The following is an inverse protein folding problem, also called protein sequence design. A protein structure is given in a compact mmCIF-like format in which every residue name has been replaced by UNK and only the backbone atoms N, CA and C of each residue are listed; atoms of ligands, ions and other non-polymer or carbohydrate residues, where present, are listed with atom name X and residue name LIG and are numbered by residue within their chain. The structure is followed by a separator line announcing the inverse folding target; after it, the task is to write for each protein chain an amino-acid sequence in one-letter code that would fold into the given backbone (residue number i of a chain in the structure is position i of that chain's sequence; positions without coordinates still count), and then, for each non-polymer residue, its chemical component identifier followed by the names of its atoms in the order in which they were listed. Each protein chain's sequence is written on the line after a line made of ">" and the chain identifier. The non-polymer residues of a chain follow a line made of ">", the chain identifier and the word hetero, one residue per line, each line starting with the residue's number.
data_IF_719227937877
#
_entry.id   IF_719227937877
#
_cell.length_a   1.000
_cell.length_b   1.000
_cell.length_c   1.000
_cell.angle_alpha   90.00
_cell.angle_beta   90.00
_cell.angle_gamma   90.00
#
_symmetry.space_group_name_H-M   'P 1'
#
loop_
_entity.id
_entity.type
_entity.pdbx_description
1 polymer ?
#
# COMPACT_ATOMS: atom_id res chain seq x y z
N UNK A 1 31.23 17.44 -15.28
CA UNK A 1 30.03 17.27 -14.98
C UNK A 1 29.53 18.54 -14.77
N UNK A 2 28.92 19.45 -14.98
CA UNK A 2 28.45 20.44 -15.60
C UNK A 2 27.15 20.62 -14.84
N UNK A 3 26.58 19.87 -14.67
CA UNK A 3 24.90 20.26 -13.69
C UNK A 3 24.84 19.21 -12.74
N UNK A 4 23.72 19.31 -12.00
CA UNK A 4 23.33 18.81 -10.72
C UNK A 4 22.71 17.68 -11.13
N UNK A 5 22.08 17.95 -12.51
CA UNK A 5 21.12 16.46 -13.27
C UNK A 5 22.14 15.67 -13.90
N UNK A 6 23.46 15.61 -13.91
CA UNK A 6 24.31 15.02 -14.89
C UNK A 6 24.74 14.09 -13.67
N UNK A 7 24.81 14.48 -12.36
CA UNK A 7 25.23 13.85 -10.91
C UNK A 7 24.12 12.81 -10.56
N UNK A 8 23.16 13.17 -10.71
CA UNK A 8 21.31 12.57 -10.83
C UNK A 8 21.45 11.32 -11.30
N UNK A 9 21.63 11.95 -12.70
CA UNK A 9 21.86 10.70 -13.72
C UNK A 9 23.02 10.06 -14.17
N UNK A 10 23.82 10.28 -13.23
CA UNK A 10 24.87 9.32 -12.83
C UNK A 10 24.67 8.55 -11.54
N UNK A 11 24.03 8.75 -10.21
CA UNK A 11 23.86 8.42 -9.71
C UNK A 11 22.10 7.51 -9.68
N UNK A 12 21.48 7.40 -10.33
CA UNK A 12 20.16 6.74 -11.15
C UNK A 12 20.72 5.61 -11.75
N UNK A 13 21.98 5.71 -12.81
CA UNK A 13 22.39 4.93 -13.38
C UNK A 13 23.03 3.62 -12.69
N UNK A 14 23.75 4.19 -11.82
CA UNK A 14 24.41 3.30 -10.26
C UNK A 14 23.23 2.00 -9.31
N UNK A 15 22.31 3.15 -9.30
CA UNK A 15 21.10 2.30 -8.86
C UNK A 15 20.46 1.22 -9.63
N UNK A 16 20.26 1.75 -10.93
CA UNK A 16 19.70 0.59 -11.77
C UNK A 16 20.47 -0.50 -11.88
N UNK A 17 21.92 -0.13 -11.82
CA UNK A 17 22.44 -1.75 -11.42
C UNK A 17 22.36 -2.72 -10.56
N UNK A 18 21.84 -2.44 -8.98
CA UNK A 18 21.45 -2.33 -7.83
C UNK A 18 20.17 -3.33 -8.05
N UNK A 19 19.62 -2.60 -8.53
CA UNK A 19 18.28 -3.21 -8.19
C UNK A 19 17.12 -3.67 -9.43
N UNK A 20 16.34 -4.44 -9.62
CA UNK A 20 15.47 -4.61 -10.68
C UNK A 20 14.46 -3.36 -11.48
N UNK A 21 14.75 -4.05 -12.69
CA UNK A 21 14.40 -2.94 -13.79
C UNK A 21 12.92 -2.39 -13.55
N UNK A 22 12.14 -3.31 -12.85
CA UNK A 22 10.59 -2.83 -12.24
C UNK A 22 10.48 -1.89 -11.40
N UNK A 23 11.79 -2.15 -10.50
CA UNK A 23 12.20 -1.50 -8.79
C UNK A 23 12.27 0.00 -9.28
N UNK A 24 13.58 0.04 -10.11
CA UNK A 24 14.01 1.53 -10.56
C UNK A 24 13.35 2.08 -11.05
N UNK A 25 12.56 1.74 -12.19
CA UNK A 25 11.28 2.54 -13.09
C UNK A 25 10.52 3.52 -12.14
N UNK A 26 10.12 1.85 -10.69
CA UNK A 26 9.06 3.03 -9.88
C UNK A 26 9.66 3.84 -8.54
N UNK A 27 10.92 4.38 -8.56
CA UNK A 27 11.19 4.75 -7.24
C UNK A 27 12.43 5.64 -7.59
N UNK A 28 13.00 5.22 -8.19
CA UNK A 28 14.32 5.74 -8.57
C UNK A 28 14.41 6.76 -9.96
N UNK A 29 13.78 6.19 -11.32
CA UNK A 29 13.87 7.04 -12.24
C UNK A 29 13.07 8.32 -12.41
N UNK A 30 11.86 8.49 -11.44
CA UNK A 30 11.02 9.59 -11.41
C UNK A 30 11.87 10.60 -10.56
N UNK A 31 12.28 10.47 -9.84
CA UNK A 31 13.68 11.44 -9.03
C UNK A 31 13.56 12.44 -9.88
N UNK A 32 13.43 13.90 -9.24
CA UNK A 32 13.76 14.99 -9.75
C UNK A 32 14.88 16.14 -9.29
N UNK A 33 16.21 16.81 -9.72
CA UNK A 33 16.53 17.03 -8.75
C UNK A 33 16.25 18.76 -8.05
N UNK A 34 16.01 19.26 -7.08
CA UNK A 34 16.11 20.78 -6.51
C UNK A 34 16.71 21.26 -6.03
N UNK A 35 17.91 20.80 -5.58
CA UNK A 35 18.98 21.62 -5.16
C UNK A 35 19.83 20.65 -4.61
N UNK A 36 21.42 21.42 -4.40
CA UNK A 36 22.70 21.10 -3.90
C UNK A 36 23.11 21.67 -3.39
N UNK A 37 22.94 21.95 -1.75
CA UNK A 37 23.00 23.31 -0.86
C UNK A 37 24.66 22.68 0.07
N UNK A 38 25.58 23.65 0.46
CA UNK A 38 27.04 23.04 1.04
C UNK A 38 27.40 22.09 0.85
N UNK A 39 27.54 21.57 -0.72
CA UNK A 39 28.12 20.03 -1.28
C UNK A 39 28.13 18.98 0.20
N UNK A 40 27.04 19.04 0.45
CA UNK A 40 26.93 18.00 0.96
C UNK A 40 25.50 17.70 1.47
N UNK A 41 24.49 18.57 1.27
CA UNK A 41 23.25 18.38 1.10
C UNK A 41 22.55 18.12 -0.17
N UNK A 42 21.37 17.19 -0.72
CA UNK A 42 20.99 17.35 -1.89
C UNK A 42 18.93 17.38 -1.76
N UNK A 43 19.05 17.88 -2.14
CA UNK A 43 17.76 17.48 -2.49
C UNK A 43 16.73 17.12 -3.65
N UNK A 44 16.10 15.89 -3.41
CA UNK A 44 15.54 15.96 -4.46
C UNK A 44 13.81 15.84 -4.33
N UNK A 45 12.98 15.99 -5.73
CA UNK A 45 11.94 15.67 -5.90
C UNK A 45 11.09 14.33 -6.30
N UNK A 46 10.30 14.09 -5.72
CA UNK A 46 9.16 12.51 -5.70
C UNK A 46 7.88 13.08 -6.06
N UNK A 47 7.50 12.15 -6.98
CA UNK A 47 5.86 12.29 -7.87
C UNK A 47 5.34 12.08 -6.40
N UNK A 48 5.04 11.91 -5.51
CA UNK A 48 4.13 11.91 -4.27
C UNK A 48 4.86 11.39 -2.72
N UNK A 49 3.44 11.69 -1.62
CA UNK A 49 4.17 11.04 -0.26
C UNK A 49 4.90 9.84 -0.07
N UNK A 50 3.81 8.77 -0.85
CA UNK A 50 3.66 7.29 -0.95
C UNK A 50 5.28 6.70 -1.58
N UNK A 51 5.58 7.52 -2.65
CA UNK A 51 7.08 7.07 -3.37
C UNK A 51 8.10 7.70 -2.09
N UNK A 52 7.55 9.32 -2.00
CA UNK A 52 8.88 9.73 -0.37
C UNK A 52 9.07 8.62 0.27
N UNK A 53 7.93 7.86 1.06
CA UNK A 53 8.26 7.24 2.11
C UNK A 53 9.02 5.85 2.02
N UNK A 54 8.60 5.17 0.62
CA UNK A 54 9.02 4.09 0.01
C UNK A 54 10.68 4.11 0.05
N UNK A 55 11.23 5.00 -0.70
CA UNK A 55 12.28 5.57 -1.14
C UNK A 55 13.18 6.06 0.23
N UNK A 56 12.81 6.51 1.30
CA UNK A 56 13.21 7.29 2.58
C UNK A 56 13.59 5.88 3.03
N UNK A 57 12.58 4.96 3.51
CA UNK A 57 12.38 3.77 4.19
C UNK A 57 13.56 2.75 3.63
N UNK A 58 13.74 2.63 2.48
CA UNK A 58 14.27 1.19 1.67
C UNK A 58 15.39 1.37 0.53
N UNK A 59 15.19 2.85 0.14
CA UNK A 59 15.82 3.10 -0.85
C UNK A 59 16.91 4.43 -0.32
N UNK A 60 16.78 5.20 0.57
CA UNK A 60 17.80 6.23 0.91
C UNK A 60 19.22 5.72 1.32
N UNK A 61 19.45 4.62 1.76
CA UNK A 61 21.22 4.02 1.80
C UNK A 61 21.64 3.70 0.53
N UNK A 62 20.84 3.11 -0.43
CA UNK A 62 21.36 2.93 -2.00
C UNK A 62 21.87 4.01 -2.38
N UNK A 63 20.27 5.30 -2.11
CA UNK A 63 20.49 6.35 -3.02
C UNK A 63 22.35 7.01 -2.36
N UNK A 64 22.38 6.91 -1.03
CA UNK A 64 23.49 7.90 -0.40
C UNK A 64 24.81 7.13 -0.76
N UNK A 65 24.81 5.58 -1.44
CA UNK A 65 25.93 5.28 -1.73
C UNK A 65 25.77 5.27 -3.29
N UNK A 66 24.87 5.77 -4.04
CA UNK A 66 25.05 5.83 -5.22
C UNK A 66 25.29 7.60 -5.48
N UNK A 67 25.30 8.54 -4.56
CA UNK A 67 25.91 9.83 -4.52
C UNK A 67 27.23 9.63 -4.01
N UNK A 68 27.85 8.77 -3.02
CA UNK A 68 28.74 8.50 -2.41
C UNK A 68 29.91 8.64 -4.00
N UNK A 69 29.27 7.11 -4.51
CA UNK A 69 30.25 6.88 -5.71
C UNK A 69 30.61 7.69 -6.79
N UNK A 70 29.86 8.75 -7.25
CA UNK A 70 29.35 9.64 -8.21
C UNK A 70 30.32 10.85 -7.42
N UNK A 71 30.10 10.94 -6.16
CA UNK A 71 30.86 12.47 -5.82
C UNK A 71 32.05 12.16 -5.19
N UNK A 72 31.91 11.36 -4.50
CA UNK A 72 33.44 11.02 -3.76
C UNK A 72 34.05 11.30 -2.29
N UNK A 73 32.32 11.71 -1.82
CA UNK A 73 31.82 11.64 -0.26
C UNK A 73 31.00 11.69 -0.08
N UNK A 74 30.39 11.61 1.70
CA UNK A 74 29.01 11.45 1.83
C UNK A 74 28.31 12.36 1.63
N UNK A 75 27.04 12.29 1.89
CA UNK A 75 25.50 13.10 1.29
C UNK A 75 24.84 12.96 2.38
N UNK A 76 23.85 13.84 2.57
CA UNK A 76 22.72 13.92 2.82
C UNK A 76 21.30 14.21 1.77
N UNK A 77 20.55 13.08 1.65
CA UNK A 77 19.48 13.50 0.83
C UNK A 77 18.10 13.94 1.33
N UNK A 78 17.48 14.81 0.91
CA UNK A 78 16.15 15.07 1.96
C UNK A 78 14.96 14.85 0.17
N UNK A 79 14.13 14.31 0.75
CA UNK A 79 13.24 14.01 -0.51
C UNK A 79 11.94 15.43 -0.11
N UNK A 80 11.40 15.60 -1.37
CA UNK A 80 10.40 16.53 -1.17
C UNK A 80 9.68 16.44 -2.22
N UNK A 81 7.93 16.33 -1.50
CA UNK A 81 6.85 16.23 -2.60
C UNK A 81 6.83 17.52 -3.03
N UNK A 82 6.34 18.44 -4.69
CA UNK A 82 6.23 19.44 -5.23
C UNK A 82 4.77 19.66 -4.34
N UNK A 83 5.14 20.57 -3.53
CA UNK A 83 3.43 21.46 -3.54
C UNK A 83 3.05 22.16 -4.46
N UNK A 84 1.60 21.13 -4.78
CA UNK A 84 0.81 22.17 -5.60
C UNK A 84 -0.04 22.77 -4.85
N UNK A 85 -0.47 24.07 -4.81
CA UNK A 85 -1.12 25.10 -3.95
C UNK A 85 -2.12 24.54 -2.69
N UNK A 86 -1.90 25.25 -1.46
CA UNK A 86 -2.29 24.83 -0.28
C UNK A 86 -3.78 25.00 -0.42
N UNK A 87 -4.62 23.54 -0.98
CA UNK A 87 -5.84 23.13 -0.56
C UNK A 87 -6.26 22.16 0.05
N UNK A 88 -5.32 21.23 0.01
CA UNK A 88 -5.59 20.24 0.76
C UNK A 88 -4.53 19.44 1.78
N UNK A 89 -3.65 20.34 2.13
CA UNK A 89 -2.94 20.08 3.78
C UNK A 89 -3.49 19.70 4.86
N UNK A 90 -4.87 19.83 4.87
CA UNK A 90 -5.79 19.39 6.14
C UNK A 90 -6.37 17.86 6.19
N UNK A 91 -6.52 16.95 4.83
CA UNK A 91 -6.70 15.63 5.02
C UNK A 91 -5.60 14.45 5.30
N UNK A 92 -4.31 14.52 5.15
CA UNK A 92 -2.99 13.83 4.93
C UNK A 92 -2.76 13.52 6.81
N UNK A 93 -2.81 14.43 7.53
CA UNK A 93 -2.90 14.53 8.77
C UNK A 93 -3.90 14.33 9.98
N UNK A 94 -5.02 13.82 9.36
CA UNK A 94 -5.96 12.83 9.87
C UNK A 94 -6.21 11.86 9.60
N UNK A 95 -5.21 10.97 8.92
CA UNK A 95 -4.96 9.96 8.52
C UNK A 95 -4.38 8.67 9.95
N UNK A 96 -3.25 9.48 10.08
CA UNK A 96 -2.34 8.60 11.03
C UNK A 96 -3.36 9.09 12.79
N UNK A 97 -4.80 9.68 12.94
CA UNK A 97 -5.46 9.48 13.70
C UNK A 97 -7.07 9.57 13.67
N UNK A 98 -7.05 8.43 13.41
CA UNK A 98 -8.70 7.91 13.43
C UNK A 98 -9.09 7.78 15.28
N UNK A 99 -8.94 8.57 16.03
CA UNK A 99 -8.83 8.31 17.44
C UNK A 99 -10.57 8.22 17.71
N UNK A 100 -11.44 7.37 17.18
CA UNK A 100 -12.77 7.14 17.59
C UNK A 100 -12.15 5.31 17.96
N UNK A 101 -10.98 5.08 19.05
CA UNK A 101 -11.12 4.48 20.27
C UNK A 101 -11.52 5.06 20.84
N UNK A 102 -12.82 4.31 21.70
CA UNK A 102 -13.17 4.38 23.03
C UNK A 102 -11.75 4.43 23.57
N UNK A 103 -11.77 5.37 25.13
CA UNK A 103 -10.53 5.42 26.14
C UNK A 103 -9.89 4.11 26.61
N UNK A 104 -8.85 3.94 25.67
CA UNK A 104 -8.52 2.07 26.31
C UNK A 104 -7.72 1.55 25.14
N UNK A 105 -6.20 1.71 25.59
CA UNK A 105 -5.42 0.94 24.67
C UNK A 105 -5.77 -0.96 23.95
N UNK A 106 -6.97 -0.57 23.58
CA UNK A 106 -7.65 -1.76 22.66
C UNK A 106 -6.68 -1.88 21.60
N UNK A 107 -5.67 -2.63 21.60
CA UNK A 107 -4.73 -2.96 20.86
C UNK A 107 -6.23 -4.32 19.64
N UNK A 108 -6.04 -4.23 18.23
CA UNK A 108 -6.72 -5.15 17.47
C UNK A 108 -5.71 -6.29 17.00
N UNK A 109 -5.10 -7.00 18.21
CA UNK A 109 -4.06 -8.21 18.04
C UNK A 109 -5.19 -9.72 18.19
N UNK A 110 -4.53 -10.35 17.51
CA UNK A 110 -5.03 -11.87 17.22
C UNK A 110 -5.05 -12.74 19.15
N UNK A 111 -4.27 -11.75 20.14
CA UNK A 111 -4.67 -12.22 21.37
C UNK A 111 -6.10 -11.68 22.23
N UNK A 112 -5.75 -10.97 21.74
CA UNK A 112 -7.18 -9.61 22.11
C UNK A 112 -8.80 -10.33 20.99
N UNK A 113 -8.52 -10.94 20.37
CA UNK A 113 -9.63 -10.97 19.42
C UNK A 113 -10.27 -12.17 20.78
N UNK A 114 -11.97 -11.67 20.55
CA UNK A 114 -12.88 -12.69 21.35
C UNK A 114 -12.95 -14.02 20.57
N UNK A 115 -13.39 -15.61 20.61
CA UNK A 115 -13.20 -16.34 19.88
C UNK A 115 -14.26 -17.12 20.31
N UNK A 116 -15.37 -17.26 19.52
CA UNK A 116 -16.52 -18.13 19.37
C UNK A 116 -16.99 -18.99 18.47
N UNK A 117 -18.14 -20.27 18.67
CA UNK A 117 -18.21 -21.05 17.53
C UNK A 117 -18.02 -20.51 16.22
N UNK A 118 -18.78 -19.34 15.99
CA UNK A 118 -19.28 -18.64 14.94
C UNK A 118 -17.98 -18.30 14.16
N UNK A 119 -17.02 -17.77 14.80
CA UNK A 119 -15.53 -16.52 14.40
C UNK A 119 -14.63 -17.63 14.19
N UNK A 120 -14.12 -18.69 15.25
CA UNK A 120 -13.04 -19.85 14.75
C UNK A 120 -12.64 -19.96 13.45
N UNK A 121 -13.56 -20.15 12.59
CA UNK A 121 -12.77 -20.63 11.37
C UNK A 121 -12.31 -19.56 10.80
N UNK A 122 -13.21 -18.21 10.66
CA UNK A 122 -12.49 -17.56 10.03
C UNK A 122 -10.94 -16.46 10.48
N UNK A 123 -11.00 -16.50 12.09
CA UNK A 123 -9.94 -16.19 13.18
C UNK A 123 -8.30 -17.45 12.68
N UNK A 124 -9.00 -18.74 12.50
CA UNK A 124 -7.97 -19.80 12.08
C UNK A 124 -7.46 -19.47 10.89
N UNK A 125 -7.74 -19.39 9.51
CA UNK A 125 -8.11 -18.58 8.21
C UNK A 125 -6.90 -17.52 8.14
N UNK A 126 -7.49 -16.10 9.13
CA UNK A 126 -6.41 -14.79 9.22
C UNK A 126 -4.86 -15.58 9.99
N UNK A 127 -5.75 -16.07 11.06
CA UNK A 127 -3.64 -16.85 11.38
C UNK A 127 -3.06 -17.31 10.51
N UNK A 128 -3.64 -18.41 9.53
CA UNK A 128 -2.54 -18.95 8.51
C UNK A 128 -1.96 -18.14 7.92
N UNK A 129 -3.13 -17.48 7.56
CA UNK A 129 -2.61 -15.81 6.49
C UNK A 129 -1.63 -15.00 6.99
N UNK A 130 -1.70 -14.64 8.11
CA UNK A 130 -0.34 -14.06 8.62
C UNK A 130 0.62 -15.02 9.05
N UNK A 131 0.51 -16.24 9.51
CA UNK A 131 1.98 -17.26 9.41
C UNK A 131 2.03 -17.12 8.14
N UNK A 132 1.84 -17.42 6.84
CA UNK A 132 2.10 -17.92 5.80
C UNK A 132 1.39 -17.25 4.25
N UNK A 133 2.03 -15.70 4.41
CA UNK A 133 0.79 -14.82 3.23
C UNK A 133 1.52 -15.65 2.15
N UNK A 134 0.33 -15.60 0.92
CA UNK A 134 0.12 -15.72 -0.36
C UNK A 134 0.10 -17.72 -0.34
N UNK A 135 0.08 -18.45 1.08
CA UNK A 135 -0.27 -19.82 1.08
C UNK A 135 -1.84 -20.55 0.68
N UNK A 136 -2.43 -21.19 1.60
CA UNK A 136 -3.60 -21.51 1.13
C UNK A 136 -4.83 -20.94 1.34
N UNK A 137 -4.89 -19.81 1.88
CA UNK A 137 -5.74 -18.73 1.47
C UNK A 137 -5.82 -17.17 1.22
N UNK A 138 -5.73 -17.35 -0.32
CA UNK A 138 -5.98 -15.71 -1.29
C UNK A 138 -6.52 -15.82 -2.45
N UNK A 139 -7.35 -15.17 -2.51
CA UNK A 139 -7.90 -14.48 -1.64
C UNK A 139 -8.74 -15.13 -0.65
N UNK A 140 -8.36 -14.45 0.99
CA UNK A 140 -8.54 -14.61 2.14
C UNK A 140 -10.36 -13.73 2.14
N UNK A 141 -11.73 -14.16 2.20
CA UNK A 141 -12.78 -13.48 2.05
C UNK A 141 -13.35 -13.54 3.24
N UNK A 142 -13.49 -12.73 4.51
CA UNK A 142 -14.10 -12.84 6.02
C UNK A 142 -15.95 -12.23 5.43
N UNK A 143 -17.12 -12.35 5.69
CA UNK A 143 -18.08 -11.94 6.17
C UNK A 143 -18.58 -12.73 7.25
N UNK A 144 -19.77 -11.45 7.43
CA UNK A 144 -20.45 -11.52 8.55
C UNK A 144 -21.09 -10.10 8.90
N UNK A 145 -22.27 -10.14 9.82
CA UNK A 145 -22.84 -8.55 10.31
C UNK A 145 -22.16 -8.21 10.83
N UNK A 146 -22.39 -6.74 11.18
CA UNK A 146 -21.67 -5.75 12.20
C UNK A 146 -21.35 -5.83 12.87
N UNK A 147 -19.78 -5.49 13.84
CA UNK A 147 -19.59 -5.55 15.27
C UNK A 147 -19.02 -7.18 15.60
N UNK A 148 -19.32 -7.71 14.46
CA UNK A 148 -18.54 -9.79 14.40
C UNK A 148 -16.97 -9.55 14.63
N UNK A 149 -16.11 -8.29 14.65
CA UNK A 149 -14.35 -8.46 15.09
C UNK A 149 -14.00 -8.67 13.19
N UNK A 150 -14.37 -7.95 12.33
CA UNK A 150 -13.84 -8.21 10.85
C UNK A 150 -12.92 -6.95 10.53
N UNK A 151 -12.72 -5.96 10.96
CA UNK A 151 -11.81 -4.84 11.11
C UNK A 151 -10.89 -5.38 11.84
N UNK A 152 -11.37 -5.89 13.26
CA UNK A 152 -10.40 -6.49 14.08
C UNK A 152 -9.17 -7.96 13.10
N UNK A 153 -9.45 -8.42 13.03
CA UNK A 153 -9.40 -9.31 12.19
C UNK A 153 -7.80 -9.29 11.51
N UNK A 154 -8.43 -8.35 10.19
CA UNK A 154 -7.68 -7.28 9.00
C UNK A 154 -6.62 -6.47 10.13
N UNK A 155 -6.76 -6.01 10.84
CA UNK A 155 -5.61 -5.48 11.65
C UNK A 155 -4.62 -6.48 12.33
N UNK A 156 -5.47 -7.30 13.35
CA UNK A 156 -4.76 -8.37 13.52
C UNK A 156 -3.46 -9.15 12.62
N UNK A 157 -4.34 -9.68 11.52
CA UNK A 157 -3.33 -10.09 10.08
C UNK A 157 -2.21 -9.08 9.61
N UNK A 158 -2.58 -7.46 9.69
CA UNK A 158 -1.75 -6.49 9.39
C UNK A 158 -0.66 -6.11 10.61
N UNK A 159 -0.99 -6.58 12.07
CA UNK A 159 0.29 -6.18 12.72
C UNK A 159 1.05 -7.30 12.69
N UNK A 160 0.47 -8.38 12.77
CA UNK A 160 1.43 -9.23 12.90
C UNK A 160 2.53 -9.70 11.38
N UNK A 161 1.95 -9.42 10.22
CA UNK A 161 2.62 -9.61 8.80
C UNK A 161 3.72 -8.49 9.22
N UNK A 162 3.50 -7.06 9.74
CA UNK A 162 4.22 -6.34 9.73
C UNK A 162 5.50 -6.54 11.11
N UNK A 163 5.11 -7.30 11.99
CA UNK A 163 6.54 -7.85 12.63
C UNK A 163 7.13 -8.54 12.38
N UNK A 164 6.38 -9.90 11.27
CA UNK A 164 7.10 -10.96 11.26
C UNK A 164 7.89 -10.83 9.35
N UNK A 165 7.18 -9.56 9.15
CA UNK A 165 7.81 -9.38 7.49
C UNK A 165 7.74 -8.04 7.31
N UNK A 166 8.97 -6.98 8.04
CA UNK A 166 8.92 -5.97 8.08
C UNK A 166 9.01 -5.07 6.58
N UNK A 167 9.47 -6.43 5.48
CA UNK A 167 9.72 -5.45 4.13
C UNK A 167 8.64 -5.59 3.49
N UNK A 168 7.46 -5.65 3.74
CA UNK A 168 6.48 -6.34 2.96
C UNK A 168 5.50 -4.86 3.00
N UNK A 169 5.42 -4.52 1.75
CA UNK A 169 4.45 -3.43 1.72
C UNK A 169 2.88 -3.28 1.76
N UNK A 170 2.42 -3.62 3.01
CA UNK A 170 0.73 -3.43 3.58
C UNK A 170 -0.15 -2.38 3.51
N UNK A 171 -1.20 -2.29 2.38
CA UNK A 171 -1.97 -1.85 2.19
C UNK A 171 -3.01 -1.87 2.67
N UNK A 172 -4.06 -1.40 3.55
CA UNK A 172 -5.80 -1.29 4.36
C UNK A 172 -5.81 -0.21 3.51
N UNK A 173 -6.66 -0.30 3.47
CA UNK A 173 -7.66 0.60 3.11
C UNK A 173 -9.71 0.06 3.02
N UNK A 174 -9.96 0.78 3.48
CA UNK A 174 -12.13 1.15 3.40
C UNK A 174 -12.43 1.03 1.98
N UNK A 175 -13.32 0.28 1.26
CA UNK A 175 -13.59 0.77 0.14
C UNK A 175 -14.21 2.04 -0.24
N UNK A 176 -14.65 2.52 0.23
CA UNK A 176 -14.61 4.21 0.65
C UNK A 176 -13.39 4.96 0.15
N UNK A 177 -12.43 4.56 0.97
CA UNK A 177 -11.59 5.22 0.42
C UNK A 177 -10.83 5.13 -0.57
N UNK A 178 -10.66 3.88 -1.40
CA UNK A 178 -10.33 3.16 -2.71
C UNK A 178 -11.36 4.42 -3.43
N UNK A 179 -12.37 4.56 -3.33
CA UNK A 179 -13.53 4.69 -4.05
C UNK A 179 -13.44 6.08 -4.59
N UNK A 180 -12.90 7.08 -3.34
CA UNK A 180 -12.49 8.60 -2.74
C UNK A 180 -11.45 9.14 -3.98
N UNK A 181 -9.94 8.18 -3.55
CA UNK A 181 -9.11 8.04 -4.31
C UNK A 181 -8.90 7.97 -5.48
N UNK A 182 -9.71 6.96 -6.21
CA UNK A 182 -9.91 6.68 -7.39
C UNK A 182 -10.57 8.09 -7.78
N UNK A 183 -11.68 8.88 -7.87
CA UNK A 183 -12.00 9.87 -8.13
C UNK A 183 -11.11 10.90 -8.29
N UNK A 184 -10.60 11.23 -6.87
CA UNK A 184 -9.45 12.26 -7.11
C UNK A 184 -8.63 12.46 -8.08
N UNK A 185 -8.02 10.48 -8.75
CA UNK A 185 -7.30 10.47 -9.25
C UNK A 185 -7.34 10.51 -10.72
N UNK A 186 -8.99 10.03 -11.16
CA UNK A 186 -9.54 10.56 -12.18
C UNK A 186 -9.86 12.55 -12.33
N UNK A 187 -9.85 13.16 -11.81
CA UNK A 187 -10.49 14.19 -12.08
C UNK A 187 -8.49 15.11 -12.24
N UNK A 188 -7.59 15.00 -11.58
CA UNK A 188 -6.03 14.76 -11.83
C UNK A 188 -5.44 14.44 -12.48
N UNK A 189 -6.13 13.80 -13.41
CA UNK A 189 -5.28 12.99 -14.75
C UNK A 189 -4.44 11.85 -14.36
N UNK A 190 -4.22 11.56 -12.48
CA UNK A 190 -3.01 10.49 -12.26
C UNK A 190 -3.92 8.94 -12.31
N UNK A 191 -4.45 8.69 -12.65
CA UNK A 191 -4.71 6.98 -12.60
C UNK A 191 -3.62 5.89 -12.84
N UNK A 192 -2.74 6.59 -13.19
CA UNK A 192 -1.65 6.16 -13.05
C UNK A 192 -0.78 6.17 -12.01
N UNK A 193 -0.88 6.44 -11.06
CA UNK A 193 0.01 6.75 -9.83
C UNK A 193 -1.07 5.97 -8.63
N UNK A 194 -2.58 6.23 -9.60
CA UNK A 194 -3.13 5.15 -8.03
C UNK A 194 -3.11 4.11 -8.80
N UNK A 195 -3.15 3.33 -9.35
CA UNK A 195 -3.01 2.28 -10.21
C UNK A 195 -1.52 1.61 -9.01
N UNK A 196 -0.45 2.21 -9.69
CA UNK A 196 1.05 2.21 -9.20
C UNK A 196 0.93 1.68 -7.22
N UNK A 197 0.20 2.67 -6.69
CA UNK A 197 0.20 3.08 -5.62
C UNK A 197 -0.14 1.36 -4.52
N UNK A 198 -1.37 0.72 -5.52
CA UNK A 198 -2.52 -0.38 -5.15
C UNK A 198 -1.36 -1.61 -5.47
N UNK A 199 -0.93 -1.60 -6.81
CA UNK A 199 -0.65 -2.95 -6.96
C UNK A 199 0.70 -3.21 -6.77
N UNK A 200 1.63 -2.44 -6.04
CA UNK A 200 3.02 -2.96 -5.63
C UNK A 200 2.86 -3.50 -4.07
N UNK A 201 1.24 -3.27 -3.65
CA UNK A 201 1.43 -3.76 -2.05
C UNK A 201 1.80 -5.40 -1.91
N UNK A 202 2.46 -5.64 -0.88
CA UNK A 202 2.56 -7.02 -0.90
C UNK A 202 1.33 -8.12 -0.10
N UNK A 203 0.50 -7.38 0.51
CA UNK A 203 -0.70 -7.12 1.48
C UNK A 203 -1.56 -6.26 1.44
N UNK A 204 -2.34 -6.31 0.36
CA UNK A 204 -3.87 -5.75 0.29
C UNK A 204 -5.05 -6.28 1.07
N UNK A 205 -5.30 -5.44 2.17
CA UNK A 205 -6.22 -5.67 3.27
C UNK A 205 -7.69 -4.77 2.89
N UNK A 206 -8.49 -4.92 2.32
CA UNK A 206 -10.06 -4.21 1.97
C UNK A 206 -11.19 -4.43 2.90
N UNK A 207 -11.05 -3.71 3.48
CA UNK A 207 -12.98 -3.07 4.76
C UNK A 207 -13.68 -2.80 3.96
N UNK A 208 -15.02 -3.43 4.31
CA UNK A 208 -16.18 -3.19 4.10
C UNK A 208 -16.25 -2.74 2.44
N UNK A 209 -15.86 -3.56 1.64
CA UNK A 209 -15.55 -4.40 -0.02
C UNK A 209 -17.46 -4.23 -0.74
N UNK A 210 -18.67 -4.12 0.68
CA UNK A 210 -20.00 -3.99 -0.21
C UNK A 210 -20.33 -2.32 -0.27
N UNK A 211 -19.86 -1.59 -0.21
CA UNK A 211 -19.75 -0.07 -0.64
C UNK A 211 -19.24 0.31 -1.93
N UNK A 212 -18.71 -0.94 -2.55
CA UNK A 212 -18.07 -0.85 -4.35
C UNK A 212 -19.55 -1.26 -4.67
N UNK A 213 -20.67 -1.63 -4.64
CA UNK A 213 -21.64 -1.86 -5.41
C UNK A 213 -22.25 -0.77 -6.17
N UNK A 214 -22.59 -0.83 -7.34
CA UNK A 214 -23.37 0.45 -7.78
C UNK A 214 -22.59 1.30 -8.71
N UNK A 215 -21.08 1.51 -8.13
CA UNK A 215 -19.90 2.23 -8.63
C UNK A 215 -18.63 1.47 -9.58
N UNK A 216 -19.68 1.17 -10.88
CA UNK A 216 -19.18 0.40 -12.29
C UNK A 216 -17.40 0.80 -12.60
N UNK A 217 -17.15 2.08 -12.35
CA UNK A 217 -15.59 2.24 -12.51
C UNK A 217 -14.48 1.85 -11.52
N UNK A 218 -15.43 2.37 -10.27
CA UNK A 218 -14.84 1.57 -9.07
C UNK A 218 -14.14 0.17 -8.99
N UNK A 219 -15.64 -0.51 -9.76
CA UNK A 219 -15.19 -2.32 -9.44
C UNK A 219 -14.93 -2.69 -10.61
N UNK A 220 -14.29 -2.11 -11.82
CA UNK A 220 -13.41 -2.32 -12.96
C UNK A 220 -12.15 -1.88 -12.24
N UNK A 221 -11.45 -0.62 -11.80
CA UNK A 221 -10.69 -0.78 -10.82
C UNK A 221 -10.12 -1.34 -9.92
N UNK A 222 -10.82 -1.57 -9.13
CA UNK A 222 -10.95 -3.09 -8.21
C UNK A 222 -10.66 -4.25 -8.46
N UNK A 223 -11.27 -4.83 -9.72
CA UNK A 223 -11.19 -5.82 -10.29
C UNK A 223 -9.84 -6.00 -10.64
N UNK A 224 -9.39 -4.85 -11.37
CA UNK A 224 -8.12 -4.99 -12.44
C UNK A 224 -6.96 -4.94 -11.36
N UNK A 225 -6.98 -4.40 -10.63
CA UNK A 225 -5.91 -3.90 -9.12
C UNK A 225 -5.94 -5.80 -8.16
N UNK A 226 -7.11 -6.15 -8.12
CA UNK A 226 -7.30 -7.53 -7.75
C UNK A 226 -6.20 -8.35 -8.34
N UNK A 227 -6.94 -8.85 -9.73
CA UNK A 227 -6.18 -9.76 -10.55
C UNK A 227 -4.88 -9.41 -11.02
N UNK A 228 -4.16 -7.73 -11.17
CA UNK A 228 -3.02 -7.63 -10.90
C UNK A 228 -2.17 -8.53 -9.81
N UNK A 229 -2.43 -8.09 -8.73
CA UNK A 229 -2.25 -8.59 -7.25
C UNK A 229 -2.43 -10.03 -7.23
N UNK A 230 -3.12 -10.75 -7.72
CA UNK A 230 -3.61 -12.27 -7.20
C UNK A 230 -2.29 -12.82 -8.59
N UNK A 231 -2.18 -12.47 -9.50
CA UNK A 231 -1.54 -12.70 -10.77
C UNK A 231 -0.14 -13.15 -10.28
N UNK A 232 -0.05 -12.17 -9.11
CA UNK A 232 1.59 -11.77 -8.61
C UNK A 232 2.09 -13.03 -7.69
N UNK A 233 1.02 -13.31 -6.99
CA UNK A 233 0.72 -13.94 -6.00
C UNK A 233 1.16 -13.31 -4.59
N UNK A 234 0.48 -11.88 -4.60
CA UNK A 234 0.22 -11.35 -3.75
C UNK A 234 -0.85 -11.79 -2.52
N UNK A 235 -0.86 -11.61 -1.57
CA UNK A 235 -1.78 -11.91 -0.43
C UNK A 235 -2.68 -10.89 -0.30
N UNK A 236 -3.62 -11.17 -0.65
CA UNK A 236 -5.28 -10.48 -0.30
C UNK A 236 -6.13 -11.19 0.42
N UNK A 237 -6.97 -9.80 1.26
CA UNK A 237 -7.83 -10.32 2.15
C UNK A 237 -8.74 -8.95 2.22
N UNK A 238 -10.24 -9.59 2.33
CA UNK A 238 -11.29 -8.91 2.13
C UNK A 238 -12.48 -8.81 2.69
N UNK A 239 -12.94 -8.20 3.78
CA UNK A 239 -13.97 -7.71 4.48
C UNK A 239 -15.23 -7.34 4.20
N UNK A 240 -16.11 -8.34 4.43
CA UNK A 240 -17.95 -7.88 3.93
C UNK A 240 -18.60 -7.76 4.97
N UNK A 241 -19.96 -7.11 4.92
CA UNK A 241 -20.77 -7.44 6.07
C UNK A 241 -22.39 -8.55 5.10
N UNK A 242 -22.11 -9.16 4.24
CA UNK A 242 -22.55 -10.10 3.17
C UNK A 242 -21.47 -11.11 2.37
N UNK A 243 -21.84 -12.15 2.04
CA UNK A 243 -21.26 -13.02 1.23
C UNK A 243 -20.75 -12.60 -0.07
N UNK A 244 -19.81 -13.31 -1.11
CA UNK A 244 -18.98 -12.30 -1.97
C UNK A 244 -20.58 -12.65 -3.11
N UNK A 245 -21.51 -14.17 -3.48
CA UNK A 245 -22.77 -13.69 -4.10
C UNK A 245 -23.85 -13.01 -4.31
N UNK A 246 -23.94 -12.13 -3.14
CA UNK A 246 -24.99 -11.03 -2.76
C UNK A 246 -24.08 -10.09 -3.37
N UNK A 247 -23.13 -9.65 -3.43
CA UNK A 247 -22.22 -8.39 -4.33
C UNK A 247 -22.38 -8.61 -6.00
N UNK A 248 -22.93 -7.98 -6.49
CA UNK A 248 -23.16 -7.99 -7.82
C UNK A 248 -21.94 -8.18 -8.36
N UNK A 249 -21.23 -6.73 -8.12
CA UNK A 249 -19.70 -6.70 -8.73
C UNK A 249 -18.71 -7.48 -8.28
N UNK A 250 -18.69 -8.16 -7.76
CA UNK A 250 -18.08 -9.60 -7.36
C UNK A 250 -18.21 -10.91 -7.82
N UNK A 251 -19.76 -10.92 -8.40
CA UNK A 251 -19.97 -12.25 -9.29
C UNK A 251 -18.79 -12.72 -10.47
N UNK A 252 -18.18 -11.66 -10.52
CA UNK A 252 -17.38 -12.73 -11.87
C UNK A 252 -15.74 -13.04 -10.86
N UNK A 253 -15.75 -12.00 -9.97
CA UNK A 253 -14.57 -12.94 -8.82
C UNK A 253 -15.03 -13.52 -8.06
N UNK A 254 -15.84 -14.32 -7.90
CA UNK A 254 -16.31 -15.34 -6.85
C UNK A 254 -16.30 -16.35 -7.94
N UNK A 255 -16.66 -16.36 -9.11
CA UNK A 255 -16.67 -17.53 -9.77
C UNK A 255 -15.25 -18.38 -10.36
N UNK A 256 -14.09 -17.07 -10.78
CA UNK A 256 -13.00 -17.75 -10.35
C UNK A 256 -12.07 -17.66 -9.43
N UNK A 257 -12.23 -17.19 -9.05
CA UNK A 257 -11.19 -16.99 -6.96
C UNK A 257 -11.61 -17.27 -5.60
N UNK A 258 -12.93 -16.82 -5.48
CA UNK A 258 -13.32 -16.94 -4.11
C UNK A 258 -14.65 -18.38 -3.74
N UNK A 259 -14.57 -18.88 -4.97
CA UNK A 259 -15.14 -20.43 -4.82
C UNK A 259 -14.14 -21.86 -3.91
N UNK A 260 -14.27 -21.15 -2.74
CA UNK A 260 -13.45 -22.07 -1.66
C UNK A 260 -14.83 -22.76 -1.11
N UNK A 261 -15.02 -23.78 -0.79
CA UNK A 261 -16.06 -24.91 0.31
C UNK A 261 -16.69 -24.39 1.71
#
# INVERSE_FOLDING_TARGET
>A
MDSFKDVLEAAQAYCKTQMAEPTYNLYIDGLEPISFEDSSHITLSVRNDFICKIVTDRYLGLLKEAFKTVLGFDVDITLVVPSTPPHEVVLAQQYEANPASPQGNYEFTFENFIKGPSNQFAFAAAQAVAANPSGAYNPLFIYGGSGLGKTHLLTAIQTEIKRTHPDFVIMYVTCEQFTNELIAAIRAGSTEDFRMKYRVADLLLVDDIQFIAGKESTQEEFFHTFNSLHDAHKQIVIASDRPAKEIKSLEAVSYTHLTLP
#
